data_IF_197469779541
#
_entry.id   IF_197469779541
#
_cell.length_a   1.000
_cell.length_b   1.000
_cell.length_c   1.000
_cell.angle_alpha   90.00
_cell.angle_beta   90.00
_cell.angle_gamma   90.00
#
_symmetry.space_group_name_H-M   'P 1'
#
loop_
_entity.id
_entity.type
_entity.pdbx_description
1 polymer ?
#
# COMPACT_ATOMS: atom_id res chain seq x y z
N UNK A 1 -1.57 -20.17 14.59
CA UNK A 1 -0.97 -19.09 14.42
C UNK A 1 0.80 -19.22 13.02
N UNK A 2 1.20 -20.34 13.25
CA UNK A 2 3.14 -20.27 12.58
C UNK A 2 2.59 -19.56 11.30
N UNK A 3 1.61 -20.25 10.52
CA UNK A 3 0.94 -20.02 8.83
C UNK A 3 0.71 -18.71 9.26
N UNK A 4 0.37 -17.69 9.94
CA UNK A 4 -0.05 -16.34 9.89
C UNK A 4 1.44 -15.89 9.83
N UNK A 5 2.18 -15.79 11.02
CA UNK A 5 3.49 -15.15 10.88
C UNK A 5 3.89 -15.35 9.81
N UNK A 6 4.04 -16.55 8.55
CA UNK A 6 4.61 -17.37 7.32
C UNK A 6 4.10 -16.09 6.22
N UNK A 7 2.44 -15.75 6.45
CA UNK A 7 2.06 -14.71 5.58
C UNK A 7 2.95 -13.47 5.22
N UNK A 8 2.73 -13.21 6.84
CA UNK A 8 2.68 -11.64 6.87
C UNK A 8 4.58 -11.42 6.99
N UNK A 9 5.44 -11.82 7.42
CA UNK A 9 6.74 -12.14 6.86
C UNK A 9 6.83 -12.21 5.39
N UNK A 10 6.12 -12.85 4.49
CA UNK A 10 6.55 -13.28 3.26
C UNK A 10 5.96 -11.71 2.84
N UNK A 11 4.78 -11.44 3.17
CA UNK A 11 3.95 -10.32 2.36
C UNK A 11 5.11 -9.03 2.45
N UNK A 12 6.09 -8.42 4.03
CA UNK A 12 6.64 -7.73 4.11
C UNK A 12 8.01 -8.27 3.09
N UNK A 13 8.57 -9.14 3.48
CA UNK A 13 9.84 -9.30 2.65
C UNK A 13 9.86 -9.10 0.75
N UNK A 14 8.45 -9.39 0.32
CA UNK A 14 8.08 -9.20 -0.88
C UNK A 14 8.20 -7.98 -0.94
N UNK A 15 7.62 -7.16 0.27
CA UNK A 15 6.84 -5.42 -0.22
C UNK A 15 8.68 -4.69 0.16
N UNK A 16 9.48 -5.20 1.04
CA UNK A 16 10.51 -4.70 1.05
C UNK A 16 11.56 -4.82 -0.09
N UNK A 17 11.57 -6.08 -1.19
CA UNK A 17 12.27 -6.96 -2.39
C UNK A 17 11.90 -5.68 -3.25
N UNK A 18 10.34 -5.18 -3.13
CA UNK A 18 9.98 -4.54 -4.40
C UNK A 18 10.48 -2.58 -3.63
N UNK A 19 11.00 -2.44 -2.90
CA UNK A 19 10.72 -0.92 -2.30
C UNK A 19 12.83 -0.85 -2.36
N UNK A 20 13.26 -1.78 -2.17
CA UNK A 20 15.02 -1.74 -2.12
C UNK A 20 15.84 -1.27 -2.93
N UNK A 21 15.09 -1.22 -5.17
CA UNK A 21 15.83 -0.27 -5.36
C UNK A 21 15.48 1.25 -5.44
N UNK A 22 14.36 1.67 -5.35
CA UNK A 22 14.20 2.66 -4.47
C UNK A 22 14.62 3.59 -3.68
N UNK A 23 15.07 2.60 -2.38
CA UNK A 23 15.81 3.11 -1.35
C UNK A 23 17.33 3.44 -1.40
N UNK A 24 17.83 2.40 -2.54
CA UNK A 24 19.19 2.47 -3.14
C UNK A 24 19.70 3.42 -4.14
N UNK A 25 17.99 3.83 -4.85
CA UNK A 25 18.75 5.26 -5.70
C UNK A 25 19.38 4.64 -6.84
N UNK A 26 19.02 3.50 -6.78
CA UNK A 26 20.20 2.62 -8.24
C UNK A 26 19.82 3.45 -9.23
N UNK A 27 20.74 3.70 -10.31
CA UNK A 27 20.90 4.94 -11.30
C UNK A 27 20.01 4.10 -12.52
N UNK A 28 20.29 2.61 -12.39
CA UNK A 28 19.68 1.80 -14.02
C UNK A 28 19.90 0.42 -13.42
N UNK A 29 19.08 0.04 -13.74
CA UNK A 29 18.63 -2.11 -13.30
C UNK A 29 19.40 -2.43 -14.42
N UNK A 30 20.67 -2.77 -14.83
CA UNK A 30 21.46 -3.15 -16.06
C UNK A 30 20.49 -3.73 -17.26
N UNK A 31 20.39 -3.06 -18.44
CA UNK A 31 19.65 -3.45 -19.49
C UNK A 31 18.41 -2.86 -19.87
N UNK A 32 17.57 -2.72 -18.71
CA UNK A 32 16.23 -2.28 -18.73
C UNK A 32 15.73 -0.69 -18.94
N UNK A 33 16.74 0.09 -19.10
CA UNK A 33 16.47 1.46 -18.83
C UNK A 33 15.34 2.00 -18.02
N UNK A 34 15.24 1.09 -16.95
CA UNK A 34 14.46 1.76 -15.30
C UNK A 34 15.77 2.69 -14.77
N UNK A 35 15.09 3.82 -14.13
CA UNK A 35 16.28 4.40 -13.35
C UNK A 35 15.33 4.45 -12.27
N UNK A 36 16.24 4.67 -10.89
CA UNK A 36 15.45 4.33 -9.63
C UNK A 36 16.27 5.81 -8.65
N UNK A 37 16.82 6.87 -9.27
CA UNK A 37 17.00 8.19 -8.76
C UNK A 37 15.86 9.21 -8.39
N UNK A 38 15.00 8.88 -8.87
CA UNK A 38 13.80 9.61 -8.02
C UNK A 38 13.67 8.91 -6.95
N UNK A 39 14.33 7.80 -6.35
CA UNK A 39 13.92 7.34 -4.97
C UNK A 39 12.30 6.77 -4.50
N UNK A 40 12.33 6.61 -3.21
CA UNK A 40 10.60 6.26 -2.41
C UNK A 40 10.01 7.64 -3.16
N UNK A 41 10.18 8.80 -3.33
CA UNK A 41 9.13 9.71 -4.56
C UNK A 41 8.68 9.03 -5.54
N UNK A 42 9.09 8.33 -6.30
CA UNK A 42 8.64 7.38 -7.51
C UNK A 42 7.88 6.16 -6.30
N UNK A 43 7.39 5.50 -5.68
CA UNK A 43 6.36 5.41 -4.72
C UNK A 43 5.45 6.44 -4.72
N UNK A 44 5.81 7.45 -3.91
CA UNK A 44 4.77 7.96 -3.04
C UNK A 44 3.48 8.54 -4.02
N UNK A 45 4.06 8.91 -5.04
CA UNK A 45 3.56 9.47 -6.48
C UNK A 45 2.59 8.72 -7.07
N UNK A 46 2.55 7.39 -7.18
CA UNK A 46 1.88 6.23 -7.77
C UNK A 46 0.26 6.35 -7.94
N UNK A 47 -0.68 6.45 -8.50
CA UNK A 47 -2.40 6.11 -8.30
C UNK A 47 -2.32 7.28 -7.22
N UNK A 48 -3.79 7.26 -6.66
CA UNK A 48 -4.57 8.09 -5.65
C UNK A 48 -4.22 8.35 -4.24
N UNK A 49 -2.81 7.99 -3.73
CA UNK A 49 -1.88 7.59 -3.07
C UNK A 49 -2.19 8.94 -2.23
N UNK A 50 -1.74 9.86 -2.90
CA UNK A 50 -1.13 11.48 -2.85
C UNK A 50 -2.71 12.05 -2.29
N UNK A 51 -3.32 11.65 -2.73
CA UNK A 51 -4.98 12.33 -2.71
C UNK A 51 -5.51 11.39 -1.39
N UNK A 52 -5.01 10.46 -1.07
CA UNK A 52 -5.34 9.46 0.27
C UNK A 52 -4.90 10.46 1.85
N UNK A 53 -3.53 10.91 0.91
CA UNK A 53 -2.85 11.76 2.05
C UNK A 53 -3.68 13.38 2.76
N UNK A 54 -3.73 13.82 1.23
CA UNK A 54 -4.96 15.06 1.54
C UNK A 54 -6.10 14.97 2.49
N UNK A 55 -6.82 13.80 2.38
CA UNK A 55 -7.74 13.18 2.79
C UNK A 55 -7.84 12.92 4.62
N UNK A 56 -6.25 12.32 4.61
CA UNK A 56 -6.07 11.68 5.90
C UNK A 56 -5.96 13.11 6.94
N UNK A 57 -5.02 14.09 6.51
CA UNK A 57 -5.03 15.64 7.11
C UNK A 57 -6.44 16.08 6.90
N UNK A 58 -6.88 16.32 6.46
CA UNK A 58 -7.61 17.28 6.16
C UNK A 58 -9.36 17.20 6.46
N UNK A 59 -9.31 15.80 6.44
CA UNK A 59 -10.56 14.56 6.85
C UNK A 59 -11.60 15.52 6.29
N UNK A 60 -11.80 15.73 4.69
CA UNK A 60 -12.94 15.93 3.68
C UNK A 60 -12.97 17.86 4.32
N UNK A 61 -12.15 18.40 4.57
CA UNK A 61 -12.64 19.66 5.07
C UNK A 61 -12.18 20.57 3.47
N UNK A 62 -13.22 21.04 2.49
CA UNK A 62 -12.86 21.79 1.10
C UNK A 62 -12.46 22.76 1.45
N UNK A 63 -12.05 23.86 2.55
CA UNK A 63 -11.67 24.88 3.09
C UNK A 63 -10.12 24.51 3.11
N UNK A 64 -9.76 23.47 3.98
CA UNK A 64 -8.36 23.31 4.58
C UNK A 64 -7.20 22.41 3.14
N UNK A 65 -8.61 21.94 2.45
CA UNK A 65 -7.65 21.43 1.06
C UNK A 65 -7.77 22.61 0.10
N UNK A 66 -8.44 23.33 0.27
CA UNK A 66 -8.04 24.68 -0.36
C UNK A 66 -6.77 25.69 -0.20
N UNK A 67 -6.66 25.68 1.14
CA UNK A 67 -5.64 26.81 1.65
C UNK A 67 -4.50 25.83 1.95
N UNK A 68 -4.08 24.15 1.94
CA UNK A 68 -2.68 23.64 2.56
C UNK A 68 -2.34 23.33 1.31
N UNK A 69 -2.87 22.79 0.42
CA UNK A 69 -2.59 21.92 -0.99
C UNK A 69 -3.18 22.50 -2.47
N UNK A 70 -1.58 22.48 -3.20
CA UNK A 70 -2.22 22.76 -4.48
C UNK A 70 -2.24 21.73 -5.32
N UNK A 71 -3.56 21.42 -5.66
CA UNK A 71 -4.13 20.53 -6.02
C UNK A 71 -4.70 20.72 -7.70
N UNK A 72 -4.72 19.45 -8.60
CA UNK A 72 -4.91 19.66 -9.72
C UNK A 72 -6.25 19.12 -9.91
N UNK A 73 -6.99 18.65 -8.53
CA UNK A 73 -8.62 18.13 -8.95
C UNK A 73 -8.89 18.66 -8.42
N UNK A 74 -10.62 19.13 -8.81
CA UNK A 74 -11.85 19.38 -8.08
C UNK A 74 -11.63 19.29 -6.41
N UNK A 75 -12.50 20.05 -5.46
CA UNK A 75 -12.62 19.72 -4.00
C UNK A 75 -13.77 18.92 -4.01
N UNK A 76 -14.61 18.39 -4.64
CA UNK A 76 -15.55 17.66 -4.91
C UNK A 76 -14.89 15.96 -5.03
N UNK A 77 -13.52 15.96 -5.79
CA UNK A 77 -13.05 14.55 -5.58
C UNK A 77 -12.63 14.04 -4.33
N UNK A 78 -12.36 14.82 -3.52
CA UNK A 78 -11.59 14.43 -2.22
C UNK A 78 -12.91 13.79 -1.24
N UNK A 79 -13.86 14.44 -1.28
CA UNK A 79 -15.01 13.45 -0.76
C UNK A 79 -15.39 11.68 -1.03
N UNK A 80 -14.77 11.84 -2.67
CA UNK A 80 -15.26 10.25 -3.30
C UNK A 80 -14.59 9.37 -1.99
N UNK A 81 -13.51 9.47 -1.44
CA UNK A 81 -12.54 8.45 -0.96
C UNK A 81 -13.43 7.94 0.43
N UNK A 82 -13.72 6.56 0.63
CA UNK A 82 -14.07 6.07 1.68
C UNK A 82 -13.06 6.20 2.89
N UNK A 83 -13.89 6.93 4.29
CA UNK A 83 -13.16 7.12 5.11
C UNK A 83 -12.43 6.32 6.20
N UNK A 84 -12.45 4.80 5.83
CA UNK A 84 -11.42 4.21 7.05
C UNK A 84 -10.27 3.68 6.15
N UNK A 85 -9.40 3.82 4.71
CA UNK A 85 -8.37 4.02 4.31
C UNK A 85 -7.44 5.28 5.05
N UNK A 86 -8.24 6.17 4.66
CA UNK A 86 -7.61 7.78 5.36
C UNK A 86 -7.34 7.86 6.68
N UNK A 87 -8.54 6.68 7.48
CA UNK A 87 -8.51 7.38 8.91
C UNK A 87 -7.12 6.35 9.50
N UNK A 88 -6.86 5.30 8.56
CA UNK A 88 -5.77 4.31 9.27
C UNK A 88 -3.89 4.86 8.93
N UNK A 89 -3.86 6.11 8.13
CA UNK A 89 -2.92 6.58 7.38
C UNK A 89 -3.27 7.91 8.26
N UNK A 90 -4.23 8.64 8.83
CA UNK A 90 -4.35 9.31 10.24
C UNK A 90 -3.75 9.21 11.39
N UNK A 91 -3.55 7.96 11.75
CA UNK A 91 -3.52 6.99 12.81
C UNK A 91 -1.71 6.87 12.94
N UNK A 92 -1.49 6.17 12.04
CA UNK A 92 0.22 5.78 11.60
C UNK A 92 0.96 7.47 10.96
N UNK A 93 0.30 8.22 10.80
CA UNK A 93 0.96 9.23 10.57
C UNK A 93 1.58 10.38 11.70
N UNK A 94 0.92 9.62 13.40
CA UNK A 94 0.93 10.23 14.19
C UNK A 94 2.77 9.65 14.74
N UNK A 95 3.10 8.65 13.89
CA UNK A 95 4.22 7.69 14.06
C UNK A 95 5.42 7.79 12.94
N UNK A 96 4.98 8.06 11.95
CA UNK A 96 5.57 7.73 10.61
C UNK A 96 4.47 9.49 9.54
N UNK A 97 6.04 9.87 8.53
CA UNK A 97 5.13 10.86 7.50
C UNK A 97 4.35 10.48 6.68
N UNK A 98 3.08 11.39 5.95
CA UNK A 98 2.22 11.04 5.19
C UNK A 98 2.58 9.84 3.92
N UNK A 99 3.37 9.69 3.39
CA UNK A 99 3.90 8.72 2.61
C UNK A 99 3.73 7.87 3.63
N UNK A 100 4.71 7.22 4.06
CA UNK A 100 5.35 5.93 4.74
C UNK A 100 3.77 5.84 5.65
N UNK A 101 3.14 6.36 5.94
CA UNK A 101 1.76 6.06 6.58
C UNK A 101 1.19 5.62 5.61
N UNK A 102 0.91 6.06 4.74
CA UNK A 102 0.25 5.50 3.42
C UNK A 102 0.36 3.87 2.98
N UNK A 103 1.87 3.68 2.62
CA UNK A 103 2.51 2.26 2.83
C UNK A 103 2.44 1.20 3.31
N UNK A 104 2.28 2.04 4.89
CA UNK A 104 2.72 0.93 6.12
C UNK A 104 0.88 0.80 6.02
N UNK A 105 -0.20 1.47 6.01
CA UNK A 105 -1.76 1.24 6.22
C UNK A 105 -2.13 0.53 5.26
N UNK A 106 -1.62 0.24 3.87
CA UNK A 106 -1.83 -0.54 2.83
C UNK A 106 -1.27 -1.96 3.26
N UNK A 107 -0.04 -1.81 3.56
CA UNK A 107 0.77 -2.89 4.05
C UNK A 107 -0.29 -3.54 5.00
N UNK A 108 -0.56 -3.07 6.13
CA UNK A 108 -1.32 -3.87 6.97
C UNK A 108 -2.73 -4.48 6.59
N UNK A 109 -2.48 -3.51 5.74
CA UNK A 109 -4.23 -4.32 5.34
C UNK A 109 -4.38 -5.41 4.37
N UNK A 110 -3.32 -5.41 3.51
CA UNK A 110 -2.90 -6.82 2.63
C UNK A 110 -2.19 -7.41 3.52
N UNK A 111 -1.65 -7.66 4.44
CA UNK A 111 -1.50 -8.66 5.77
C UNK A 111 -2.91 -9.05 6.20
N UNK A 112 -4.03 -8.66 6.80
CA UNK A 112 -5.04 -8.77 7.12
C UNK A 112 -6.03 -9.56 6.33
N UNK A 113 -5.80 -8.95 4.72
CA UNK A 113 -6.49 -9.64 3.86
C UNK A 113 -5.99 -10.56 3.16
N UNK A 114 -4.69 -10.92 3.44
CA UNK A 114 -4.30 -12.44 3.34
C UNK A 114 -4.71 -13.47 4.09
N UNK A 115 -4.68 -12.82 5.55
CA UNK A 115 -5.13 -13.86 6.84
C UNK A 115 -6.26 -14.16 6.70
N UNK A 116 -7.49 -13.56 6.22
CA UNK A 116 -8.88 -13.42 5.85
C UNK A 116 -8.73 -14.69 5.09
N UNK A 117 -8.01 -14.40 3.99
CA UNK A 117 -8.02 -15.27 2.50
C UNK A 117 -7.57 -16.55 2.98
N UNK A 118 -6.66 -17.02 3.63
CA UNK A 118 -5.94 -18.04 4.68
C UNK A 118 -7.18 -18.53 5.05
N UNK A 119 -7.66 -18.16 6.14
CA UNK A 119 -8.68 -18.34 6.77
C UNK A 119 -9.77 -19.05 6.33
N UNK A 120 -10.40 -18.40 5.26
CA UNK A 120 -11.37 -18.54 4.67
C UNK A 120 -11.14 -20.19 3.70
N UNK A 121 -10.13 -19.95 3.31
CA UNK A 121 -9.64 -21.66 2.68
C UNK A 121 -9.48 -22.27 3.40
N UNK A 122 -9.32 -22.34 4.64
CA UNK A 122 -8.28 -23.50 5.45
C UNK A 122 -10.20 -23.94 6.39
N UNK A 123 -11.20 -22.92 7.03
CA UNK A 123 -12.01 -22.87 7.80
C UNK A 123 -13.22 -23.24 6.49
N UNK A 124 -13.55 -23.13 5.62
CA UNK A 124 -14.16 -24.09 4.31
C UNK A 124 -13.93 -25.12 4.11
N UNK A 125 -12.60 -25.14 4.13
CA UNK A 125 -12.00 -26.57 3.42
C UNK A 125 -12.03 -26.37 1.47
N UNK A 126 -11.96 -24.81 1.51
CA UNK A 126 -12.63 -25.25 -0.20
C UNK A 126 -10.78 -25.20 -0.90
N UNK A 127 -9.86 -25.56 -0.19
CA UNK A 127 -8.45 -26.22 -0.77
C UNK A 127 -7.73 -27.00 -0.10
N UNK A 128 -6.74 -28.09 -0.98
CA UNK A 128 -6.02 -29.01 0.22
C UNK A 128 -4.93 -28.55 0.33
N UNK A 129 -4.63 -27.01 -0.18
CA UNK A 129 -3.12 -26.16 -0.04
C UNK A 129 -3.78 -25.35 0.36
N UNK A 130 -4.53 -24.55 1.26
CA UNK A 130 -4.81 -23.40 1.26
C UNK A 130 -3.71 -22.50 1.62
N UNK A 131 -2.40 -22.57 1.98
CA UNK A 131 -1.13 -21.64 2.02
C UNK A 131 -1.06 -21.44 0.75
N UNK A 132 -0.71 -22.41 -0.32
CA UNK A 132 -0.34 -22.33 -1.45
C UNK A 132 -1.30 -21.55 -2.17
N UNK A 133 -2.72 -21.35 -2.24
CA UNK A 133 -3.31 -20.12 -2.74
C UNK A 133 -3.24 -18.94 -2.26
N UNK A 134 -2.82 -19.13 -0.88
CA UNK A 134 -2.57 -17.25 -0.52
C UNK A 134 -1.30 -16.49 -1.22
N UNK A 135 -0.28 -17.96 -1.37
CA UNK A 135 0.73 -17.67 -2.17
C UNK A 135 0.55 -17.31 -3.34
N UNK A 136 -0.27 -17.78 -3.58
CA UNK A 136 -0.61 -17.47 -5.43
C UNK A 136 -1.37 -16.16 -5.47
N UNK A 137 -2.46 -15.90 -4.76
CA UNK A 137 -2.57 -14.66 -4.57
C UNK A 137 -1.91 -13.34 -4.32
N UNK A 138 -1.31 -13.62 -3.42
CA UNK A 138 0.26 -12.44 -2.88
C UNK A 138 0.91 -11.91 -4.03
N UNK A 139 1.28 -12.87 -5.15
CA UNK A 139 1.76 -12.73 -6.65
C UNK A 139 0.59 -12.51 -7.46
N UNK A 140 -0.43 -13.10 -7.61
CA UNK A 140 -1.35 -13.10 -9.05
C UNK A 140 -2.68 -12.42 -8.24
N UNK A 141 -3.04 -11.79 -9.39
CA UNK A 141 -2.66 -10.61 -10.69
C UNK A 141 -1.40 -10.13 -9.87
N UNK A 142 -0.54 -9.55 -10.95
CA UNK A 142 0.58 -8.72 -10.56
C UNK A 142 0.58 -7.65 -9.87
N UNK A 143 -0.90 -6.56 -10.37
CA UNK A 143 -1.30 -5.83 -9.82
C UNK A 143 -1.62 -5.52 -8.58
N UNK A 144 -1.88 -7.03 -7.45
CA UNK A 144 -1.91 -6.94 -5.99
C UNK A 144 -0.61 -7.06 -5.49
N UNK A 145 0.30 -7.13 -6.22
CA UNK A 145 1.90 -7.39 -5.59
C UNK A 145 2.41 -6.10 -5.77
N UNK A 146 1.75 -4.88 -7.18
CA UNK A 146 2.47 -3.51 -6.97
C UNK A 146 1.22 -2.67 -6.15
N UNK A 147 0.04 -2.63 -6.25
CA UNK A 147 -0.64 -1.99 -5.35
C UNK A 147 -0.57 -1.83 -3.69
N UNK A 148 0.10 -3.15 -3.19
CA UNK A 148 0.01 -3.08 -1.64
C UNK A 148 1.77 -2.95 -1.99
N UNK A 149 2.28 -2.44 -2.83
CA UNK A 149 3.38 -1.33 -2.64
C UNK A 149 3.71 -0.04 -2.47
N UNK A 150 2.53 0.47 -3.07
CA UNK A 150 2.76 1.96 -3.35
C UNK A 150 1.92 2.65 -3.08
N UNK A 151 0.80 2.28 -1.74
CA UNK A 151 -0.57 3.06 -1.35
C UNK A 151 -2.01 2.66 -2.23
#
# INVERSE_FOLDING_TARGET
MRTYLKIALLTLLTTLVVWLPFYLTVPELSGWGVSFETGMQAVWRNFDGPFYIIVSKTWYVKEVVRQTFSVPLPLEYYPAHLPFYPATISILGLLFNGPHAMLFSTLIGSILAFWMFYRYLSEFKLSRNPFGLTLVLMFLPARLLIARSIG
#
